data_IF_611955043409
#
_entry.id   IF_611955043409
#
_cell.length_a   1.000
_cell.length_b   1.000
_cell.length_c   1.000
_cell.angle_alpha   90.00
_cell.angle_beta   90.00
_cell.angle_gamma   90.00
#
_symmetry.space_group_name_H-M   'P 1'
#
loop_
_entity.id
_entity.type
_entity.pdbx_description
1 polymer ?
#
# COMPACT_ATOMS: atom_id res chain seq x y z
N UNK A 1 18.79 12.09 3.92
CA UNK A 1 18.23 12.78 3.14
C UNK A 1 16.37 11.88 2.96
N UNK A 2 15.49 13.61 2.97
CA UNK A 2 14.13 12.83 3.41
C UNK A 2 14.10 13.07 1.49
N UNK A 3 13.37 11.75 1.36
CA UNK A 3 13.20 11.24 -0.07
C UNK A 3 12.01 12.27 -0.55
N UNK A 4 12.22 13.32 -1.24
CA UNK A 4 10.76 14.21 -1.50
C UNK A 4 10.83 13.83 -2.91
N UNK A 5 9.45 12.85 -2.90
CA UNK A 5 8.70 12.67 -4.15
C UNK A 5 8.23 14.13 -5.28
N UNK A 6 8.78 14.49 -6.14
CA UNK A 6 8.55 15.68 -6.44
C UNK A 6 7.38 15.48 -7.05
N UNK A 7 6.71 16.63 -5.88
CA UNK A 7 5.48 17.26 -6.12
C UNK A 7 5.25 18.02 -7.47
N UNK A 8 5.18 17.48 -8.64
CA UNK A 8 4.51 18.04 -9.91
C UNK A 8 3.23 16.83 -10.46
N UNK A 9 2.32 16.66 -9.41
CA UNK A 9 0.94 17.02 -10.00
C UNK A 9 0.10 18.29 -9.95
N UNK A 10 -0.55 18.94 -10.80
CA UNK A 10 -1.55 19.80 -10.65
C UNK A 10 -2.90 19.13 -10.13
N UNK A 11 -2.58 19.55 -9.11
CA UNK A 11 -3.73 19.36 -7.61
C UNK A 11 -4.73 20.22 -8.77
N UNK A 12 -5.98 19.43 -8.69
CA UNK A 12 -6.83 20.56 -9.14
C UNK A 12 -7.26 21.37 -8.92
N UNK A 13 -7.47 21.04 -7.35
CA UNK A 13 -8.14 21.53 -5.87
C UNK A 13 -6.89 21.83 -4.61
N UNK A 14 -7.57 22.84 -4.06
CA UNK A 14 -6.59 23.08 -2.57
C UNK A 14 -7.18 22.15 -1.51
N UNK A 15 -8.42 21.28 -1.99
CA UNK A 15 -9.01 20.12 -1.30
C UNK A 15 -7.99 18.78 -1.59
N UNK A 16 -7.94 18.51 -2.85
CA UNK A 16 -7.21 17.53 -3.13
C UNK A 16 -5.72 17.47 -3.01
N UNK A 17 -4.81 18.92 -2.56
CA UNK A 17 -3.88 19.18 -2.31
C UNK A 17 -3.82 18.70 -1.05
N UNK A 18 -4.36 19.34 0.08
CA UNK A 18 -4.74 19.22 1.50
C UNK A 18 -4.97 17.57 1.89
N UNK A 19 -5.66 16.94 1.46
CA UNK A 19 -5.48 15.56 0.84
C UNK A 19 -4.40 14.77 0.81
N UNK A 20 -3.50 15.38 -0.34
CA UNK A 20 -2.47 14.41 -0.82
C UNK A 20 -1.66 14.58 0.54
N UNK A 21 -1.41 15.91 0.76
CA UNK A 21 -0.11 16.23 1.95
C UNK A 21 -0.82 15.49 3.16
N UNK A 22 -2.14 15.42 3.60
CA UNK A 22 -1.98 14.64 4.91
C UNK A 22 -1.92 13.33 5.21
N UNK A 23 -2.09 12.95 3.99
CA UNK A 23 -2.26 11.40 3.48
C UNK A 23 -0.79 10.80 3.32
N UNK A 24 0.52 11.93 2.84
CA UNK A 24 1.47 11.61 2.71
C UNK A 24 2.72 11.70 4.07
N UNK A 25 1.90 12.55 4.96
CA UNK A 25 1.97 12.89 6.46
C UNK A 25 2.27 11.68 7.45
N UNK A 26 0.89 10.94 6.98
CA UNK A 26 0.26 9.37 7.60
C UNK A 26 0.87 8.63 7.12
N UNK A 27 1.46 8.43 6.10
CA UNK A 27 2.47 7.44 5.30
C UNK A 27 3.60 7.50 5.69
N UNK A 28 4.35 8.82 6.27
CA UNK A 28 5.66 8.98 6.24
C UNK A 28 5.86 8.73 8.15
N UNK A 29 5.19 8.32 8.55
CA UNK A 29 4.61 8.36 10.53
C UNK A 29 5.20 9.68 10.55
N UNK A 30 4.90 11.31 10.08
CA UNK A 30 5.34 12.48 10.47
C UNK A 30 3.60 12.63 11.25
N UNK A 31 2.59 11.67 10.92
CA UNK A 31 1.73 11.86 11.82
C UNK A 31 0.81 10.68 11.93
N UNK A 32 1.21 9.85 13.45
CA UNK A 32 0.89 8.51 13.94
C UNK A 32 -0.24 8.27 14.23
N UNK A 33 -0.77 6.66 13.85
CA UNK A 33 -1.81 6.02 14.60
C UNK A 33 -2.47 6.38 15.80
N UNK A 34 -3.64 7.18 16.01
CA UNK A 34 -4.36 7.53 17.00
C UNK A 34 -3.93 8.72 17.84
N UNK A 35 -2.99 9.61 16.74
CA UNK A 35 -2.62 11.32 16.65
C UNK A 35 -3.80 12.00 16.76
N UNK A 36 -3.95 12.92 18.00
CA UNK A 36 -5.07 13.92 17.80
C UNK A 36 -4.40 15.20 17.62
N UNK A 37 -5.51 16.12 16.26
CA UNK A 37 -5.26 16.96 15.63
C UNK A 37 -6.32 17.79 15.28
N UNK A 38 -6.25 19.50 16.13
CA UNK A 38 -7.60 19.94 15.54
C UNK A 38 -7.38 20.55 14.15
N UNK A 39 -8.30 21.30 13.70
CA UNK A 39 -8.72 21.96 12.15
C UNK A 39 -7.49 22.55 12.25
N UNK A 40 -7.81 23.53 13.51
CA UNK A 40 -6.80 24.57 13.14
C UNK A 40 -5.22 24.87 12.95
N UNK A 41 -4.93 23.31 13.58
CA UNK A 41 -3.11 22.93 13.42
C UNK A 41 -2.95 22.45 11.98
N UNK A 42 -4.44 22.05 11.14
CA UNK A 42 -4.01 20.75 9.77
C UNK A 42 -4.60 22.16 9.12
N UNK A 43 -4.70 23.23 8.99
CA UNK A 43 -5.05 24.09 8.31
C UNK A 43 -3.46 25.01 7.98
N UNK A 44 -3.47 25.14 9.31
CA UNK A 44 -1.92 25.48 9.05
C UNK A 44 -0.73 24.87 8.59
N UNK A 45 -0.93 23.65 9.33
CA UNK A 45 0.01 22.52 8.73
C UNK A 45 0.37 22.35 7.46
N UNK A 46 -1.07 22.31 6.33
CA UNK A 46 -1.13 21.90 4.90
C UNK A 46 -1.43 23.33 4.05
N UNK A 47 -1.38 24.57 4.39
CA UNK A 47 -1.53 26.00 4.46
C UNK A 47 -2.22 26.31 3.93
N UNK A 48 -4.19 25.91 3.91
CA UNK A 48 -5.16 25.95 3.38
C UNK A 48 -6.32 26.17 4.20
N UNK A 49 -7.17 27.05 3.89
CA UNK A 49 -8.48 27.41 4.78
C UNK A 49 -9.33 26.81 4.97
N UNK A 50 -9.96 26.65 5.78
CA UNK A 50 -10.80 25.35 6.23
C UNK A 50 -11.74 25.07 5.70
N UNK A 51 -12.83 25.61 4.38
CA UNK A 51 -13.32 24.98 3.43
C UNK A 51 -12.92 23.86 2.71
N UNK A 52 -11.51 24.20 1.98
CA UNK A 52 -11.35 23.07 1.50
C UNK A 52 -10.47 21.96 1.98
N UNK A 53 -9.54 22.77 3.40
CA UNK A 53 -9.23 21.58 4.25
C UNK A 53 -10.79 20.62 5.24
N UNK A 54 -11.75 21.25 5.30
CA UNK A 54 -13.04 19.83 5.82
C UNK A 54 -13.06 18.90 4.34
N UNK A 55 -13.69 19.21 3.01
CA UNK A 55 -13.40 18.52 2.31
C UNK A 55 -12.52 17.43 1.50
N UNK A 56 -10.97 17.78 2.04
CA UNK A 56 -9.98 16.80 2.32
C UNK A 56 -10.13 15.70 3.42
N UNK A 57 -10.41 16.58 4.51
CA UNK A 57 -10.71 15.57 5.63
C UNK A 57 -11.92 14.80 5.72
N UNK A 58 -13.05 15.35 4.60
CA UNK A 58 -14.07 14.47 4.75
C UNK A 58 -14.09 12.56 3.93
N UNK A 59 -12.63 13.43 2.58
CA UNK A 59 -12.29 12.14 1.79
C UNK A 59 -11.29 11.25 2.85
N UNK A 60 -10.82 12.14 3.76
CA UNK A 60 -9.65 11.11 4.48
C UNK A 60 -10.32 10.02 5.62
N UNK A 61 -10.97 10.65 6.16
CA UNK A 61 -12.46 10.00 7.12
C UNK A 61 -13.10 8.50 6.16
N UNK A 62 -13.53 9.22 4.99
CA UNK A 62 -14.50 7.98 4.18
C UNK A 62 -13.39 7.29 3.21
N UNK A 63 -12.22 7.44 3.44
CA UNK A 63 -10.59 6.69 3.09
C UNK A 63 -10.30 5.41 4.28
N UNK A 64 -10.89 5.97 5.52
CA UNK A 64 -10.68 5.25 6.99
C UNK A 64 -9.07 5.52 7.55
N UNK A 65 -8.95 6.90 6.92
CA UNK A 65 -7.16 7.11 7.48
C UNK A 65 -7.23 7.96 8.52
N UNK A 66 -8.56 8.63 8.79
CA UNK A 66 -8.85 9.65 10.09
C UNK A 66 -10.36 9.35 10.29
N UNK A 67 -10.51 9.87 12.13
CA UNK A 67 -11.89 9.66 12.70
C UNK A 67 -12.03 10.56 12.98
N UNK A 68 -13.44 11.43 12.92
CA UNK A 68 -13.83 13.01 13.61
C UNK A 68 -14.14 12.32 15.20
N UNK A 69 -13.33 13.04 16.05
CA UNK A 69 -13.71 12.88 17.90
C UNK A 69 -14.63 14.58 18.05
N UNK A 70 -15.82 14.37 18.49
CA UNK A 70 -16.80 15.37 19.00
C UNK A 70 -15.95 16.29 20.02
N UNK A 71 -16.25 17.10 19.82
CA UNK A 71 -15.29 18.29 20.34
C UNK A 71 -13.99 18.01 20.79
N UNK A 72 -13.16 17.79 20.18
CA UNK A 72 -11.80 17.21 19.95
C UNK A 72 -10.86 17.92 18.57
N UNK A 73 -11.91 17.11 17.79
CA UNK A 73 -11.23 17.65 16.16
C UNK A 73 -11.14 15.72 15.53
N UNK A 74 -9.97 15.68 15.50
CA UNK A 74 -9.59 14.62 14.38
C UNK A 74 -8.73 13.70 15.21
N UNK A 75 -8.89 12.61 14.89
CA UNK A 75 -7.94 11.34 15.41
C UNK A 75 -6.89 10.68 14.05
N UNK A 76 -5.70 10.37 13.78
CA UNK A 76 -5.76 9.56 12.83
C UNK A 76 -5.81 8.23 13.22
N UNK A 77 -6.33 7.55 12.16
CA UNK A 77 -7.24 6.13 12.99
C UNK A 77 -5.93 5.37 13.19
N UNK A 78 -6.03 4.52 14.27
CA UNK A 78 -5.51 3.62 15.02
C UNK A 78 -5.18 2.35 14.17
N UNK A 79 -4.44 1.83 14.11
CA UNK A 79 -4.39 0.35 14.04
C UNK A 79 -5.21 -0.26 14.62
N UNK A 80 -6.11 -1.27 14.00
CA UNK A 80 -6.97 -2.12 14.11
C UNK A 80 -6.63 -3.50 13.15
N UNK A 81 -5.87 -4.23 14.01
CA UNK A 81 -5.51 -5.59 13.29
C UNK A 81 -6.20 -6.34 13.11
N UNK A 82 -7.88 -6.67 13.38
CA UNK A 82 -8.99 -7.55 13.78
C UNK A 82 -9.74 -6.57 11.73
N UNK A 83 -9.37 -5.61 11.29
CA UNK A 83 -9.47 -4.99 10.60
C UNK A 83 -9.04 -4.87 9.42
N UNK A 84 -7.23 -4.90 9.98
CA UNK A 84 -6.31 -5.50 8.91
C UNK A 84 -6.25 -6.96 8.22
N UNK A 85 -6.90 -8.00 9.51
CA UNK A 85 -6.99 -9.21 8.94
C UNK A 85 -8.32 -9.36 7.49
N UNK A 86 -9.70 -8.70 8.17
CA UNK A 86 -10.78 -8.79 7.22
C UNK A 86 -10.02 -7.98 5.65
N UNK A 87 -8.91 -7.02 5.59
CA UNK A 87 -8.59 -5.95 4.16
C UNK A 87 -8.01 -7.49 3.96
N UNK A 88 -6.36 -8.42 4.85
CA UNK A 88 -5.77 -8.87 3.99
C UNK A 88 -6.75 -9.96 3.51
N UNK A 89 -7.77 -10.81 3.98
CA UNK A 89 -8.19 -11.85 3.27
C UNK A 89 -9.50 -11.24 2.19
N UNK A 90 -9.99 -10.62 2.09
CA UNK A 90 -11.05 -9.76 0.97
C UNK A 90 -9.96 -9.60 -0.67
N UNK A 91 -8.39 -9.09 0.18
CA UNK A 91 -7.06 -8.83 -0.79
C UNK A 91 -7.01 -9.89 -1.13
N UNK A 92 -6.87 -11.21 -0.71
CA UNK A 92 -6.42 -12.37 -1.51
C UNK A 92 -7.65 -13.18 -2.38
N UNK A 93 -8.77 -12.96 -1.36
CA UNK A 93 -10.51 -13.43 -2.50
C UNK A 93 -10.38 -12.48 -3.92
N UNK A 94 -9.65 -11.51 -3.95
CA UNK A 94 -9.52 -10.29 -5.55
C UNK A 94 -8.49 -10.91 -6.39
N UNK A 95 -7.45 -10.83 -5.54
CA UNK A 95 -6.31 -11.02 -6.45
C UNK A 95 -6.32 -12.55 -6.89
N UNK A 96 -6.44 -13.94 -6.27
CA UNK A 96 -6.39 -15.00 -6.26
C UNK A 96 -7.39 -15.21 -7.71
N UNK A 97 -8.90 -14.33 -7.79
CA UNK A 97 -9.40 -14.56 -9.08
C UNK A 97 -8.77 -14.07 -10.06
N UNK A 98 -8.06 -12.52 -10.41
CA UNK A 98 -7.39 -12.08 -11.36
C UNK A 98 -6.19 -13.53 -11.80
N UNK A 99 -5.52 -13.85 -11.05
CA UNK A 99 -4.57 -14.77 -11.06
C UNK A 99 -5.14 -15.91 -12.20
N UNK A 100 -6.18 -16.17 -11.32
CA UNK A 100 -7.10 -17.55 -12.10
C UNK A 100 -7.48 -17.27 -13.49
N UNK A 101 -7.75 -15.76 -13.60
CA UNK A 101 -8.35 -15.41 -15.17
C UNK A 101 -6.85 -15.35 -16.54
N UNK A 102 -6.04 -14.85 -15.34
CA UNK A 102 -4.89 -14.55 -16.25
C UNK A 102 -4.02 -16.02 -16.44
N UNK A 103 -4.31 -17.11 -16.10
CA UNK A 103 -3.77 -18.25 -16.58
C UNK A 103 -4.44 -18.80 -17.68
N UNK A 104 -5.38 -18.51 -17.49
CA UNK A 104 -6.91 -18.71 -18.71
C UNK A 104 -6.57 -18.33 -19.72
N UNK A 105 -6.30 -16.72 -19.63
CA UNK A 105 -6.23 -15.46 -20.67
C UNK A 105 -4.96 -15.59 -21.86
N UNK A 106 -5.27 -15.31 -22.84
CA UNK A 106 -3.55 -14.80 -23.50
C UNK A 106 -2.95 -14.37 -23.11
N UNK A 107 -1.37 -14.90 -22.68
CA UNK A 107 -0.10 -14.29 -22.10
C UNK A 107 0.39 -13.06 -22.54
N UNK A 108 0.30 -13.02 -24.00
CA UNK A 108 0.95 -11.30 -24.83
C UNK A 108 0.68 -10.48 -24.24
N UNK A 109 0.51 -10.29 -22.90
CA UNK A 109 -0.16 -8.99 -22.00
C UNK A 109 1.01 -7.74 -21.32
N UNK A 110 1.39 -7.00 -22.22
CA UNK A 110 2.47 -5.98 -21.65
C UNK A 110 3.02 -5.81 -20.59
N UNK A 111 2.09 -5.52 -19.48
CA UNK A 111 1.91 -5.79 -18.10
C UNK A 111 2.65 -6.81 -17.45
N UNK A 112 2.23 -8.15 -18.44
CA UNK A 112 2.97 -9.02 -17.85
C UNK A 112 4.95 -8.91 -18.25
N UNK A 113 4.84 -8.67 -19.38
CA UNK A 113 6.42 -8.38 -19.58
C UNK A 113 7.06 -7.70 -18.71
N UNK A 114 6.14 -6.39 -18.21
CA UNK A 114 6.84 -5.87 -17.72
C UNK A 114 7.37 -6.32 -15.97
N UNK A 115 6.35 -7.00 -15.54
CA UNK A 115 6.32 -7.76 -14.30
C UNK A 115 7.88 -8.79 -14.56
N UNK A 116 7.79 -9.37 -15.62
CA UNK A 116 8.90 -10.44 -15.98
C UNK A 116 10.49 -9.54 -15.73
N UNK A 117 10.63 -8.56 -16.35
CA UNK A 117 11.91 -7.56 -16.29
C UNK A 117 12.20 -7.15 -15.12
N UNK A 118 11.49 -6.96 -13.97
CA UNK A 118 11.33 -6.76 -12.70
C UNK A 118 11.94 -7.95 -11.53
N UNK A 119 10.65 -9.19 -11.76
CA UNK A 119 10.54 -10.11 -10.69
C UNK A 119 11.69 -11.06 -11.17
N UNK A 120 11.83 -11.55 -12.70
CA UNK A 120 12.47 -12.50 -13.36
C UNK A 120 14.22 -12.07 -13.42
N UNK A 121 14.60 -11.16 -12.42
CA UNK A 121 15.95 -10.70 -12.67
C UNK A 121 16.91 -11.55 -11.90
N UNK A 122 18.46 -11.73 -12.26
CA UNK A 122 19.51 -12.34 -11.69
C UNK A 122 19.69 -11.75 -10.14
N UNK A 123 19.74 -12.48 -9.18
CA UNK A 123 19.82 -12.06 -7.59
C UNK A 123 20.95 -11.06 -7.70
N UNK A 124 22.27 -10.99 -8.54
CA UNK A 124 23.18 -9.74 -8.36
C UNK A 124 22.23 -8.47 -9.50
N UNK A 125 21.32 -8.42 -9.75
CA UNK A 125 20.65 -7.16 -9.93
C UNK A 125 19.61 -6.50 -9.37
N UNK A 126 19.38 -7.29 -8.26
CA UNK A 126 18.25 -6.73 -7.60
C UNK A 126 18.51 -5.87 -6.59
N UNK A 127 18.11 -5.14 -6.06
CA UNK A 127 17.29 -3.97 -5.58
C UNK A 127 17.42 -4.45 -3.96
N UNK A 128 17.87 -3.82 -3.07
CA UNK A 128 18.01 -4.10 -2.27
C UNK A 128 17.27 -2.46 -1.20
N UNK A 129 17.17 -1.79 -2.11
CA UNK A 129 16.05 -0.63 -1.54
C UNK A 129 15.07 -0.94 -0.85
N UNK A 130 14.81 -0.82 0.36
CA UNK A 130 13.37 -1.39 1.04
C UNK A 130 12.17 -0.40 0.87
N UNK A 131 12.28 0.42 0.86
CA UNK A 131 11.44 1.71 -0.18
C UNK A 131 11.07 1.28 -1.56
N UNK A 132 12.07 1.15 -2.26
CA UNK A 132 11.70 0.72 -3.80
C UNK A 132 11.14 -0.55 -3.82
N UNK A 133 11.68 -1.34 -3.05
CA UNK A 133 11.50 -2.67 -3.20
C UNK A 133 9.67 -3.07 -2.95
N UNK A 134 9.92 -2.00 -1.83
CA UNK A 134 7.99 -1.43 -1.43
C UNK A 134 7.05 -1.43 -2.07
N UNK A 135 7.46 -0.69 -2.78
CA UNK A 135 6.66 0.24 -4.23
C UNK A 135 6.92 -0.94 -5.33
N UNK A 136 7.58 -1.37 -5.64
CA UNK A 136 7.33 -2.32 -6.78
C UNK A 136 6.81 -3.51 -6.21
N UNK A 137 6.89 -3.71 -5.08
CA UNK A 137 5.87 -5.04 -4.11
C UNK A 137 4.61 -4.78 -4.68
N UNK A 138 3.96 -3.17 -4.04
CA UNK A 138 2.95 -3.47 -4.16
C UNK A 138 2.06 -3.00 -5.87
N UNK A 139 2.91 -2.72 -6.73
CA UNK A 139 2.94 -2.20 -8.02
C UNK A 139 2.64 -4.09 -8.83
N UNK A 140 3.09 -4.99 -7.92
CA UNK A 140 3.32 -6.79 -8.78
C UNK A 140 1.47 -6.96 -8.55
N UNK A 141 1.14 -6.84 -7.12
CA UNK A 141 0.26 -7.00 -6.69
C UNK A 141 -1.24 -6.19 -7.86
N UNK A 142 -1.23 -4.47 -7.65
CA UNK A 142 -1.72 -3.95 -8.43
C UNK A 142 -1.78 -4.52 -10.06
N UNK A 143 -0.86 -4.58 -10.36
CA UNK A 143 -0.72 -5.20 -11.72
C UNK A 143 -1.66 -6.68 -12.30
N UNK A 144 -1.11 -7.26 -10.85
CA UNK A 144 -2.05 -9.22 -11.89
C UNK A 144 -3.21 -8.38 -11.56
N UNK A 145 -4.12 -7.51 -10.81
CA UNK A 145 -5.62 -7.56 -11.09
C UNK A 145 -5.86 -6.84 -11.85
N UNK A 146 -5.04 -5.62 -12.21
CA UNK A 146 -5.42 -4.70 -13.98
C UNK A 146 -5.23 -5.38 -14.62
N UNK A 147 -4.10 -6.27 -15.09
CA UNK A 147 -3.91 -7.27 -15.98
C UNK A 147 -5.01 -8.31 -16.21
N UNK A 148 -6.01 -8.43 -15.53
CA UNK A 148 -7.11 -9.65 -15.26
C UNK A 148 -8.53 -8.71 -15.84
N UNK A 149 -8.34 -7.82 -16.38
CA UNK A 149 -9.70 -6.71 -17.10
C UNK A 149 -10.40 -6.59 -16.55
N UNK A 150 -11.03 -6.67 -15.30
CA UNK A 150 -11.80 -5.86 -14.48
C UNK A 150 -11.84 -5.19 -13.32
N UNK A 151 -12.19 -3.79 -14.50
CA UNK A 151 -12.31 -2.70 -13.56
C UNK A 151 -12.76 -2.41 -11.95
N UNK A 152 -13.49 -3.06 -11.42
CA UNK A 152 -14.42 -3.10 -10.03
C UNK A 152 -13.39 -3.63 -9.19
N UNK A 153 -12.78 -4.63 -9.43
CA UNK A 153 -11.61 -5.66 -8.94
C UNK A 153 -10.59 -4.49 -8.38
N UNK A 154 -9.93 -4.27 -9.74
CA UNK A 154 -9.05 -3.00 -9.79
C UNK A 154 -8.94 -1.92 -8.76
N UNK A 155 -10.67 -1.30 -9.04
CA UNK A 155 -11.02 -0.04 -7.87
C UNK A 155 -10.68 -0.82 -5.96
N UNK A 156 -11.92 -1.63 -5.91
CA UNK A 156 -11.67 -2.25 -4.66
C UNK A 156 -10.30 -2.94 -4.46
N UNK A 157 -9.47 -3.04 -5.11
CA UNK A 157 -7.96 -3.58 -4.36
C UNK A 157 -7.07 -2.66 -4.24
N UNK A 158 -7.41 -1.78 -4.95
CA UNK A 158 -6.39 -0.37 -4.81
C UNK A 158 -7.00 0.49 -3.32
N UNK A 159 -8.46 0.41 -3.42
CA UNK A 159 -8.65 1.02 -2.13
C UNK A 159 -8.18 0.23 -0.90
N UNK A 160 -7.80 -1.06 -1.00
CA UNK A 160 -7.47 -1.90 0.29
C UNK A 160 -5.97 -1.86 0.19
N UNK A 161 -5.81 -1.71 -0.57
CA UNK A 161 -3.87 -1.43 -0.73
C UNK A 161 -3.64 -0.11 0.04
N UNK A 162 -4.35 1.10 -0.33
CA UNK A 162 -3.99 2.12 0.37
C UNK A 162 -4.70 1.74 1.56
N UNK A 163 -5.18 1.57 2.51
CA UNK A 163 -5.65 0.98 3.64
C UNK A 163 -4.80 0.73 4.11
N UNK A 164 -3.94 -0.54 3.97
CA UNK A 164 -2.85 -1.08 4.51
C UNK A 164 -1.51 -0.62 4.47
N UNK A 165 -1.55 -0.10 3.56
CA UNK A 165 0.13 0.77 2.98
C UNK A 165 0.72 1.19 4.47
N UNK A 166 -0.11 1.42 4.98
CA UNK A 166 1.01 2.07 6.74
C UNK A 166 1.50 0.98 7.30
N UNK A 167 0.85 -0.23 7.18
CA UNK A 167 1.63 -1.58 8.05
C UNK A 167 2.45 -2.20 7.20
N UNK A 168 2.37 -2.02 5.83
CA UNK A 168 3.05 -2.73 4.80
C UNK A 168 4.41 -2.38 4.83
N UNK A 169 4.32 -0.62 5.20
CA UNK A 169 5.84 0.39 4.72
C UNK A 169 6.84 0.14 5.81
N UNK A 170 6.01 -0.76 7.07
CA UNK A 170 7.23 -1.29 8.16
C UNK A 170 7.60 -2.59 8.52
N UNK A 171 7.11 -3.45 7.35
CA UNK A 171 7.21 -4.87 7.07
C UNK A 171 8.18 -4.97 5.93
N UNK A 172 8.25 -4.03 5.47
CA UNK A 172 9.84 -3.98 4.15
C UNK A 172 10.84 -3.26 4.95
N UNK A 173 11.10 -2.88 6.24
CA UNK A 173 12.27 -2.66 6.92
C UNK A 173 13.32 -3.97 7.03
N UNK A 174 12.81 -4.97 6.74
CA UNK A 174 13.68 -6.10 7.05
C UNK A 174 14.51 -6.57 5.40
N UNK A 175 16.04 -6.77 5.91
CA UNK A 175 16.64 -7.12 4.43
C UNK A 175 16.14 -8.66 3.86
N UNK A 176 15.70 -9.56 4.64
CA UNK A 176 15.80 -10.93 4.28
C UNK A 176 14.22 -11.06 3.56
N UNK A 177 13.51 -9.82 4.11
CA UNK A 177 12.02 -9.84 3.65
C UNK A 177 12.08 -9.47 1.88
N UNK A 178 13.15 -8.44 1.52
CA UNK A 178 13.39 -7.92 -0.03
C UNK A 178 13.47 -9.36 -0.46
N UNK A 179 14.75 -10.44 -0.27
CA UNK A 179 15.07 -11.56 -1.17
C UNK A 179 13.77 -12.63 -1.49
N UNK A 180 12.91 -12.78 -0.09
CA UNK A 180 12.15 -13.84 -0.29
C UNK A 180 11.20 -12.82 -1.03
N UNK A 181 10.57 -11.77 -1.13
CA UNK A 181 9.76 -11.68 -2.01
C UNK A 181 9.88 -11.43 -3.60
N UNK A 182 11.29 -11.18 -3.83
CA UNK A 182 11.47 -11.83 -5.33
C UNK A 182 11.08 -13.00 -6.01
N UNK A 183 12.06 -13.78 -4.80
CA UNK A 183 11.76 -15.05 -5.05
C UNK A 183 10.16 -16.10 -5.31
N UNK A 184 9.26 -15.36 -4.36
CA UNK A 184 7.87 -15.47 -4.00
C UNK A 184 7.25 -15.02 -5.53
N UNK A 185 7.48 -13.54 -5.62
CA UNK A 185 7.17 -13.26 -7.26
C UNK A 185 7.19 -13.98 -8.29
N UNK A 186 8.56 -14.14 -8.13
CA UNK A 186 8.81 -15.06 -9.38
C UNK A 186 8.60 -16.46 -9.86
N UNK A 187 8.20 -16.60 -8.64
CA UNK A 187 7.78 -18.42 -8.51
C UNK A 187 6.21 -18.39 -8.97
N UNK A 188 5.36 -17.28 -8.83
CA UNK A 188 3.91 -16.33 -9.21
C UNK A 188 4.07 -16.23 -10.66
N UNK A 189 4.76 -15.54 -11.24
CA UNK A 189 4.78 -15.16 -12.27
C UNK A 189 5.19 -16.40 -13.52
N UNK A 190 6.21 -17.27 -12.67
CA UNK A 190 6.54 -18.63 -13.67
C UNK A 190 5.16 -19.39 -13.68
N UNK A 191 4.50 -19.77 -12.26
CA UNK A 191 3.15 -20.61 -12.60
C UNK A 191 2.08 -20.04 -13.46
N UNK A 192 1.63 -18.46 -13.14
CA UNK A 192 0.87 -18.11 -14.29
C UNK A 192 1.58 -17.82 -15.28
N UNK A 193 2.76 -18.11 -15.70
CA UNK A 193 3.01 -18.33 -17.71
C UNK A 193 3.25 -19.95 -18.40
N UNK A 194 2.87 -20.27 -17.16
CA UNK A 194 3.02 -21.80 -17.28
C UNK A 194 1.44 -22.71 -17.28
N UNK A 195 0.29 -21.92 -17.26
CA UNK A 195 -0.66 -21.92 -17.15
C UNK A 195 -1.37 -22.98 -15.73
N UNK A 196 -0.17 -22.67 -15.08
CA UNK A 196 -0.98 -23.65 -13.93
C UNK A 196 -1.55 -22.87 -12.93
N UNK A 197 -2.71 -22.56 -13.16
CA UNK A 197 -3.84 -21.94 -12.13
C UNK A 197 -3.51 -21.93 -10.59
N UNK A 198 -4.39 -23.62 -10.21
CA UNK A 198 -3.86 -24.30 -8.75
C UNK A 198 -2.24 -23.34 -8.60
N UNK A 199 -1.62 -23.76 -8.70
CA UNK A 199 -0.10 -23.84 -7.78
C UNK A 199 0.03 -21.83 -8.10
N UNK A 200 -0.60 -21.56 -9.11
CA UNK A 200 -0.45 -19.61 -8.79
C UNK A 200 -0.96 -19.21 -8.02
N UNK A 201 -2.19 -19.87 -7.56
CA UNK A 201 -2.92 -19.33 -6.67
C UNK A 201 -2.66 -19.61 -5.00
N UNK A 202 -2.14 -21.15 -5.12
CA UNK A 202 -1.57 -21.16 -3.99
C UNK A 202 -0.24 -20.82 -3.43
N UNK A 203 0.36 -20.42 -3.88
CA UNK A 203 1.76 -19.52 -4.21
C UNK A 203 1.39 -18.04 -3.49
N UNK A 204 0.40 -17.61 -4.27
CA UNK A 204 -0.06 -15.97 -4.62
C UNK A 204 -0.75 -15.75 -2.84
N UNK A 205 -1.53 -16.99 -2.72
CA UNK A 205 -2.00 -16.67 -1.31
C UNK A 205 -0.87 -16.88 -0.08
N UNK A 206 -0.32 -18.11 -0.03
CA UNK A 206 1.10 -18.17 0.96
C UNK A 206 1.73 -16.70 1.29
N UNK A 207 1.97 -16.33 0.00
CA UNK A 207 2.07 -15.29 0.12
C UNK A 207 2.37 -14.06 0.77
N UNK A 208 0.76 -13.53 0.21
CA UNK A 208 -0.05 -12.65 0.80
C UNK A 208 -0.63 -13.19 2.55
N UNK A 209 -1.01 -14.30 2.62
CA UNK A 209 -0.63 -14.68 4.13
C UNK A 209 0.72 -14.36 4.85
N UNK A 210 1.34 -14.77 4.40
CA UNK A 210 3.17 -14.47 4.96
C UNK A 210 3.15 -12.84 5.77
N UNK A 211 2.37 -12.33 4.75
CA UNK A 211 2.61 -10.81 4.78
C UNK A 211 1.42 -10.57 6.45
N UNK A 212 0.61 -10.66 6.19
CA UNK A 212 -0.48 -10.67 6.86
C UNK A 212 -0.29 -11.37 8.34
N UNK A 213 0.72 -12.10 8.62
CA UNK A 213 1.44 -12.59 9.47
C UNK A 213 2.50 -11.61 10.12
N UNK A 214 2.98 -11.18 9.29
CA UNK A 214 4.24 -9.78 9.38
C UNK A 214 3.65 -8.69 10.00
N UNK A 215 2.67 -8.36 9.93
CA UNK A 215 1.89 -6.97 9.84
C UNK A 215 1.35 -7.12 11.56
N UNK A 216 1.02 -8.31 12.44
CA UNK A 216 0.74 -8.75 13.39
C UNK A 216 1.84 -8.79 14.50
N UNK A 217 3.16 -8.81 13.61
CA UNK A 217 4.09 -8.43 14.81
C UNK A 217 4.56 -6.67 14.81
N UNK A 218 4.09 -6.39 14.28
CA UNK A 218 4.17 -4.36 14.59
C UNK A 218 4.10 -4.10 15.91
N UNK A 219 5.28 -3.61 16.24
CA UNK A 219 5.31 -3.24 17.95
C UNK A 219 5.04 -1.82 18.15
N UNK A 220 4.54 -1.16 19.20
CA UNK A 220 4.96 0.37 19.26
C UNK A 220 6.03 1.01 19.35
N UNK A 221 7.34 0.02 19.54
CA UNK A 221 8.56 0.49 19.33
C UNK A 221 8.98 0.66 17.83
N UNK A 222 8.09 -0.20 17.10
CA UNK A 222 8.56 0.20 15.60
C UNK A 222 7.60 1.26 14.75
N UNK A 223 6.31 1.85 15.48
CA UNK A 223 5.96 2.73 14.99
C UNK A 223 6.91 4.18 15.54
N UNK A 224 7.27 3.91 16.78
CA UNK A 224 8.24 5.09 17.61
C UNK A 224 9.68 5.52 16.24
N UNK A 225 10.39 4.13 16.32
CA UNK A 225 11.49 4.79 15.59
C UNK A 225 10.89 4.49 14.04
N UNK A 226 10.08 4.67 13.28
CA UNK A 226 9.54 4.58 12.08
C UNK A 226 9.72 6.49 12.13
N UNK A 227 8.48 6.96 13.26
CA UNK A 227 8.57 8.72 13.58
C UNK A 227 10.12 9.30 13.90
N UNK A 228 10.75 8.48 14.49
CA UNK A 228 12.34 9.89 14.66
C UNK A 228 12.77 9.73 13.02
N UNK A 229 12.61 8.50 12.18
CA UNK A 229 13.43 8.67 11.16
C UNK A 229 12.69 9.07 10.08
N UNK A 230 11.47 9.49 10.54
CA UNK A 230 11.11 10.68 9.65
C UNK A 230 10.80 12.19 9.47
N UNK A 231 11.31 12.43 11.12
CA UNK A 231 11.17 13.63 11.27
C UNK A 231 13.00 14.19 11.88
N UNK A 232 13.89 13.77 12.26
CA UNK A 232 15.46 13.96 11.77
C UNK A 232 16.00 13.81 10.44
#
# INVERSE_FOLDING_TARGET
MPFVIPINSEFSSLAEHAYAEIKQKIFNFEMMPGDLISEGNLAKLVNVSRTPLRQALQQLQHGGFIKSIPKIGWQIAPLDFDKLDELYDFRILIELNAVKALCNSNRDNQIFKELQKIWLIPKSKRSFNTLEVGILDEQFHTSLVKASGNEEMLKTHSEITERIKIVRRLDFTKAARISNTYDEHGQIIKAILAGRSGEAQRLLKAHIEQSKIEVRKITLGMLQDARKLAVG
#
